data_IF_810763442023
#
_entry.id   IF_810763442023
#
_cell.length_a   1.000
_cell.length_b   1.000
_cell.length_c   1.000
_cell.angle_alpha   90.00
_cell.angle_beta   90.00
_cell.angle_gamma   90.00
#
_symmetry.space_group_name_H-M   'P 1'
#
loop_
_entity.id
_entity.type
_entity.pdbx_description
1 polymer ?
#
# COMPACT_ATOMS: atom_id res chain seq x y z
N UNK A 1 11.22 12.62 -7.24
CA UNK A 1 10.07 13.29 -7.56
C UNK A 1 9.24 14.48 -6.74
N UNK A 2 9.88 15.35 -5.70
CA UNK A 2 9.47 16.02 -4.68
C UNK A 2 10.03 17.80 -5.35
N UNK A 3 10.32 17.72 -6.86
CA UNK A 3 10.20 19.10 -7.36
C UNK A 3 8.99 20.01 -8.09
N UNK A 4 7.80 19.18 -7.84
CA UNK A 4 6.62 19.57 -8.74
C UNK A 4 5.90 20.13 -7.02
N UNK A 5 6.02 19.67 -6.47
CA UNK A 5 5.02 20.24 -4.70
C UNK A 5 5.61 21.11 -3.50
N UNK A 6 5.25 22.13 -3.79
CA UNK A 6 5.30 22.55 -2.32
C UNK A 6 5.62 22.26 -1.00
N UNK A 7 6.28 20.76 -0.82
CA UNK A 7 6.25 20.32 0.16
C UNK A 7 7.33 20.44 1.03
N UNK A 8 7.42 20.63 2.17
CA UNK A 8 8.82 20.75 3.24
C UNK A 8 8.40 19.63 4.49
N UNK A 9 8.83 19.00 4.71
CA UNK A 9 8.85 18.24 6.07
C UNK A 9 9.15 18.73 7.31
N UNK A 10 10.13 19.74 7.05
CA UNK A 10 10.31 20.45 7.97
C UNK A 10 8.99 21.52 8.62
N UNK A 11 8.20 21.74 7.83
CA UNK A 11 6.99 22.76 8.29
C UNK A 11 6.06 21.42 9.38
N UNK A 12 5.95 20.05 8.93
CA UNK A 12 5.26 19.32 9.34
C UNK A 12 6.12 19.34 10.69
N UNK A 13 7.38 18.73 11.45
CA UNK A 13 8.32 18.77 12.13
C UNK A 13 8.18 20.31 13.17
N UNK A 14 7.64 20.93 12.65
CA UNK A 14 7.59 22.39 13.32
C UNK A 14 6.35 22.85 14.16
N UNK A 15 5.56 22.46 12.98
CA UNK A 15 4.10 22.36 13.89
C UNK A 15 3.66 21.11 14.94
N UNK A 16 3.96 20.04 14.70
CA UNK A 16 4.20 19.05 15.93
C UNK A 16 5.21 19.58 17.03
N UNK A 17 6.42 20.30 16.75
CA UNK A 17 7.26 20.44 17.99
C UNK A 17 6.63 21.65 18.76
N UNK A 18 5.60 22.35 18.03
CA UNK A 18 4.90 23.52 18.78
C UNK A 18 3.68 23.44 19.11
N UNK A 19 2.82 22.21 18.90
CA UNK A 19 1.30 21.56 19.76
C UNK A 19 0.80 22.27 18.69
N UNK A 20 1.04 22.62 17.48
CA UNK A 20 0.02 23.53 16.76
C UNK A 20 -1.35 22.49 16.48
N UNK A 21 -2.21 22.20 17.02
CA UNK A 21 -3.46 21.19 16.78
C UNK A 21 -3.65 20.76 15.33
N UNK A 22 -3.99 22.56 14.86
CA UNK A 22 -5.30 22.97 13.85
C UNK A 22 -3.91 23.00 13.02
N UNK A 23 -2.72 23.25 12.35
CA UNK A 23 -1.91 23.18 11.26
C UNK A 23 -1.50 21.80 11.38
N UNK A 24 -1.51 20.77 12.74
CA UNK A 24 -1.31 19.24 12.30
C UNK A 24 -2.36 18.66 11.17
N UNK A 25 -3.70 18.69 11.84
CA UNK A 25 -4.80 18.04 11.45
C UNK A 25 -4.91 18.78 9.61
N UNK A 26 -4.36 20.32 9.36
CA UNK A 26 -4.70 20.61 8.30
C UNK A 26 -3.45 19.68 7.11
N UNK A 27 -2.42 19.78 7.86
CA UNK A 27 -1.50 19.00 7.30
C UNK A 27 -1.67 17.18 6.97
N UNK A 28 -2.11 16.67 8.05
CA UNK A 28 -2.65 15.34 7.73
C UNK A 28 -3.72 15.05 6.23
N UNK A 29 -4.40 16.65 6.26
CA UNK A 29 -5.16 16.29 5.24
C UNK A 29 -4.47 16.94 4.21
N UNK A 30 -3.66 17.24 3.73
CA UNK A 30 -2.99 17.91 2.42
C UNK A 30 -1.11 17.21 2.56
N UNK A 31 -0.37 18.12 3.25
CA UNK A 31 0.59 17.66 2.81
C UNK A 31 1.24 16.36 3.50
N UNK A 32 0.73 15.79 4.31
CA UNK A 32 1.44 13.77 4.25
C UNK A 32 1.55 13.71 3.22
N UNK A 33 0.79 13.37 2.06
CA UNK A 33 0.46 12.73 0.78
C UNK A 33 0.77 12.75 0.12
N UNK A 34 1.75 14.18 -0.12
CA UNK A 34 3.07 14.75 -0.77
C UNK A 34 4.30 14.14 -0.48
N UNK A 35 4.59 13.72 0.56
CA UNK A 35 5.86 12.73 0.91
C UNK A 35 6.14 11.60 0.23
N UNK A 36 7.00 11.28 -0.75
CA UNK A 36 7.10 10.64 -1.40
C UNK A 36 8.30 9.35 -0.31
N UNK A 37 8.12 9.29 1.33
CA UNK A 37 8.99 8.73 2.30
C UNK A 37 10.32 8.44 1.19
N UNK A 38 11.42 9.28 1.00
CA UNK A 38 12.63 8.85 0.76
C UNK A 38 13.91 9.35 1.79
N UNK A 39 13.03 9.95 2.60
CA UNK A 39 13.70 10.12 4.21
C UNK A 39 15.20 10.71 3.52
N UNK A 40 14.65 12.00 2.91
CA UNK A 40 16.18 12.67 2.71
C UNK A 40 16.58 13.89 3.97
N UNK A 41 15.00 13.89 4.30
CA UNK A 41 14.93 14.50 5.61
C UNK A 41 15.61 13.75 7.32
N UNK A 42 16.42 13.04 7.18
CA UNK A 42 16.77 12.58 8.18
C UNK A 42 18.51 12.99 8.60
N UNK A 43 18.54 14.34 7.56
CA UNK A 43 19.55 15.27 7.88
C UNK A 43 19.30 16.65 8.99
N UNK A 44 18.27 16.20 9.29
CA UNK A 44 17.90 17.66 9.86
C UNK A 44 18.59 18.02 11.36
N UNK A 45 19.14 19.19 11.64
CA UNK A 45 20.14 19.45 12.28
C UNK A 45 19.75 19.31 13.88
N UNK A 46 18.74 19.20 13.83
CA UNK A 46 17.90 19.41 15.26
C UNK A 46 17.46 17.64 15.78
N UNK A 47 18.12 17.09 14.79
CA UNK A 47 17.68 15.08 14.54
C UNK A 47 16.82 14.37 14.97
N UNK A 48 15.67 15.32 14.78
CA UNK A 48 14.77 15.20 14.32
C UNK A 48 14.21 14.26 12.78
N UNK A 49 12.90 13.05 13.38
CA UNK A 49 13.18 12.67 12.23
C UNK A 49 11.57 12.78 11.36
N UNK A 50 11.54 13.78 10.83
CA UNK A 50 10.33 14.06 10.02
C UNK A 50 9.60 13.28 9.08
N UNK A 51 10.37 12.37 8.02
CA UNK A 51 9.97 11.05 7.49
C UNK A 51 9.21 10.23 8.64
N UNK A 52 9.37 9.66 9.66
CA UNK A 52 8.90 8.93 10.26
C UNK A 52 7.64 9.84 10.97
N UNK A 53 7.85 11.23 11.50
CA UNK A 53 6.43 12.19 11.95
C UNK A 53 5.62 11.68 10.99
N UNK A 54 5.64 11.95 9.55
CA UNK A 54 5.37 11.70 8.59
C UNK A 54 4.21 10.33 8.18
N UNK A 55 4.83 9.25 8.82
CA UNK A 55 4.49 8.00 8.67
C UNK A 55 3.78 8.12 9.77
N UNK A 56 3.62 8.52 10.60
CA UNK A 56 2.55 7.80 12.12
C UNK A 56 1.64 9.18 11.66
N UNK A 57 1.32 10.27 11.37
CA UNK A 57 0.60 11.04 11.27
C UNK A 57 -0.36 10.23 9.72
N UNK A 58 0.23 9.45 8.61
CA UNK A 58 -0.95 9.02 7.76
C UNK A 58 -1.10 7.84 8.65
N UNK A 59 -0.58 7.53 8.99
CA UNK A 59 -1.05 5.69 9.92
C UNK A 59 -2.75 6.52 10.88
N UNK A 60 -2.68 7.06 11.69
CA UNK A 60 -3.42 7.73 12.18
C UNK A 60 -4.63 8.37 11.51
N UNK A 61 -4.31 9.28 10.31
CA UNK A 61 -5.48 9.64 9.07
C UNK A 61 -6.18 7.97 8.86
N UNK A 62 -5.11 7.28 8.43
CA UNK A 62 -5.95 5.83 8.27
C UNK A 62 -6.94 5.23 8.95
N UNK A 63 -6.07 5.24 9.91
CA UNK A 63 -7.01 4.47 11.70
C UNK A 63 -8.64 5.51 11.80
N UNK A 64 -8.18 6.86 11.80
CA UNK A 64 -9.53 7.39 11.69
C UNK A 64 -10.25 8.09 10.70
N UNK A 65 -10.41 7.43 9.31
CA UNK A 65 -10.79 7.15 8.38
C UNK A 65 -10.96 8.18 7.48
N UNK A 66 -10.07 9.33 7.86
CA UNK A 66 -10.18 10.82 7.47
C UNK A 66 -10.33 10.77 5.73
N UNK A 67 -10.99 11.76 5.29
CA UNK A 67 -11.53 11.76 3.89
C UNK A 67 -10.21 11.83 2.53
N UNK A 68 -9.44 12.54 2.99
CA UNK A 68 -7.87 12.71 2.53
C UNK A 68 -7.13 11.86 2.35
N UNK A 69 -6.95 10.47 3.77
CA UNK A 69 -6.08 9.22 3.25
C UNK A 69 -6.97 8.22 2.60
N UNK A 70 -8.46 8.51 2.13
CA UNK A 70 -9.30 7.86 0.91
C UNK A 70 -9.01 7.90 -0.10
N UNK A 71 -9.23 9.36 -0.21
CA UNK A 71 -8.56 10.06 -1.66
C UNK A 71 -7.39 9.16 -2.25
N UNK A 72 -6.21 10.02 -1.25
CA UNK A 72 -4.87 8.94 -1.51
C UNK A 72 -4.41 7.65 -1.63
N UNK A 73 -5.38 7.06 -0.94
CA UNK A 73 -5.11 5.19 -1.07
C UNK A 73 -6.48 4.87 -2.05
N UNK A 74 -7.28 5.77 -2.86
CA UNK A 74 -8.44 5.04 -3.76
C UNK A 74 -7.75 4.18 -4.40
N UNK A 75 -6.83 4.29 -5.81
CA UNK A 75 -6.01 3.79 -6.51
C UNK A 75 -5.46 2.13 -6.13
N UNK A 76 -5.26 2.20 -4.77
CA UNK A 76 -4.34 1.26 -3.85
C UNK A 76 -5.09 -0.31 -3.73
N UNK A 77 -6.55 0.00 -3.65
CA UNK A 77 -7.00 -1.56 -2.92
C UNK A 77 -6.84 -2.30 -4.22
N UNK A 78 -6.80 -2.63 -5.18
CA UNK A 78 -5.87 -3.53 -6.13
C UNK A 78 -4.89 -4.04 -5.52
N UNK A 79 -3.92 -3.43 -5.19
CA UNK A 79 -2.56 -3.86 -4.74
C UNK A 79 -2.77 -4.43 -3.48
N UNK A 80 -3.88 -3.72 -2.58
CA UNK A 80 -3.64 -4.54 -0.89
C UNK A 80 -4.59 -6.20 -1.14
N UNK A 81 -5.76 -6.22 -1.87
CA UNK A 81 -5.84 -7.14 -2.51
C UNK A 81 -4.94 -8.12 -2.73
N UNK A 82 -4.49 -7.98 -3.76
CA UNK A 82 -3.46 -8.78 -4.35
C UNK A 82 -1.84 -9.32 -3.44
N UNK A 83 -1.83 -8.10 -2.59
CA UNK A 83 -0.64 -8.73 -1.36
C UNK A 83 -1.36 -9.34 -0.54
N UNK A 84 -2.65 -9.39 -0.30
CA UNK A 84 -3.34 -10.35 0.90
C UNK A 84 -3.82 -11.39 0.23
N UNK A 85 -4.16 -11.69 -0.69
CA UNK A 85 -4.43 -12.77 -1.23
C UNK A 85 -3.52 -13.68 -2.00
N UNK A 86 -1.89 -12.79 -2.16
CA UNK A 86 -1.22 -13.72 -2.81
C UNK A 86 -0.15 -13.77 -2.15
N UNK A 87 0.42 -12.98 -0.99
CA UNK A 87 1.89 -12.68 0.15
C UNK A 87 2.75 -12.19 -0.54
N UNK A 88 2.13 -11.66 -1.67
CA UNK A 88 3.56 -10.67 -2.89
C UNK A 88 2.74 -9.65 -3.58
N UNK A 89 3.67 -9.08 -3.94
CA UNK A 89 3.59 -7.64 -4.34
C UNK A 89 3.18 -7.95 -5.77
N UNK A 90 2.54 -6.45 -6.77
CA UNK A 90 2.08 -7.00 -7.83
C UNK A 90 2.59 -7.58 -8.85
N UNK A 91 2.66 -8.30 -9.57
CA UNK A 91 2.94 -9.00 -10.89
C UNK A 91 2.41 -8.31 -11.93
N UNK A 92 3.72 -8.91 -13.31
CA UNK A 92 2.99 -8.17 -14.48
C UNK A 92 1.83 -8.31 -14.99
N UNK A 93 1.14 -9.25 -15.42
CA UNK A 93 0.04 -9.73 -15.68
C UNK A 93 -1.21 -8.69 -14.64
N UNK A 94 -1.07 -7.98 -13.52
CA UNK A 94 -1.97 -7.06 -13.32
C UNK A 94 -1.82 -5.68 -14.30
N UNK A 95 -1.13 -5.24 -14.78
CA UNK A 95 -1.22 -4.26 -15.65
C UNK A 95 -2.10 -4.15 -16.84
N UNK A 96 -3.09 -3.59 -16.76
CA UNK A 96 -4.35 -3.64 -17.88
C UNK A 96 -4.64 -2.35 -17.63
N UNK A 97 -5.36 -1.79 -19.11
CA UNK A 97 -5.45 -0.25 -19.11
C UNK A 97 -6.79 0.34 -18.13
N UNK A 98 -7.37 -0.90 -18.10
CA UNK A 98 -8.54 -0.33 -16.98
C UNK A 98 -8.02 0.08 -15.11
N UNK A 99 -6.55 -1.01 -14.75
CA UNK A 99 -6.15 -1.04 -13.94
C UNK A 99 -5.41 0.15 -13.81
N UNK A 100 -4.56 0.40 -14.81
CA UNK A 100 -3.72 2.07 -14.67
C UNK A 100 -4.04 2.92 -15.70
N UNK A 101 -4.89 3.59 -16.40
CA UNK A 101 -5.98 4.63 -16.73
C UNK A 101 -4.34 5.59 -16.87
N UNK A 102 -3.82 5.70 -15.73
CA UNK A 102 -2.78 7.08 -15.81
C UNK A 102 -1.40 6.24 -16.77
N UNK A 103 -1.30 5.14 -16.92
CA UNK A 103 -0.20 4.55 -17.51
C UNK A 103 -0.25 4.73 -19.19
N UNK A 104 -1.45 5.28 -19.43
CA UNK A 104 -1.98 5.57 -20.78
C UNK A 104 -1.87 4.47 -22.04
N UNK A 105 -1.45 4.57 -23.27
CA UNK A 105 -1.45 3.58 -24.09
C UNK A 105 -0.43 2.22 -24.33
N UNK A 106 0.64 2.53 -23.25
CA UNK A 106 1.65 1.92 -23.24
C UNK A 106 1.23 0.77 -21.93
N UNK A 107 0.55 1.07 -21.25
CA UNK A 107 0.47 0.01 -20.41
C UNK A 107 -0.65 -1.34 -21.28
N UNK A 108 -1.93 -0.93 -21.98
CA UNK A 108 -2.17 -1.79 -23.19
C UNK A 108 -1.42 -2.25 -23.77
N UNK A 109 -0.54 -2.32 -24.97
CA UNK A 109 0.61 -2.56 -25.60
C UNK A 109 1.15 -3.98 -24.96
N UNK A 110 2.06 -3.27 -23.45
CA UNK A 110 2.62 -4.26 -22.60
C UNK A 110 1.68 -5.43 -22.19
N UNK A 111 -0.05 -5.04 -22.07
CA UNK A 111 -1.25 -6.26 -21.41
C UNK A 111 -0.91 -6.96 -22.73
N UNK A 112 -0.80 -6.17 -23.82
CA UNK A 112 -1.13 -7.41 -25.32
C UNK A 112 0.22 -8.32 -25.52
N UNK A 113 0.99 -8.14 -25.16
CA UNK A 113 1.81 -8.46 -25.48
C UNK A 113 3.24 -8.73 -24.42
N UNK A 114 2.59 -8.88 -23.35
CA UNK A 114 3.76 -9.33 -21.71
C UNK A 114 4.04 -10.82 -22.22
N UNK A 115 3.10 -11.80 -22.63
CA UNK A 115 3.69 -13.20 -22.47
C UNK A 115 5.05 -13.18 -23.99
N UNK A 116 4.71 -12.58 -24.69
CA UNK A 116 5.44 -12.52 -26.32
C UNK A 116 6.63 -12.27 -26.00
N UNK A 117 6.88 -10.87 -25.11
CA UNK A 117 8.09 -10.16 -24.37
C UNK A 117 8.67 -10.94 -23.27
N UNK A 118 8.38 -11.70 -22.84
CA UNK A 118 8.77 -12.34 -21.15
C UNK A 118 9.55 -13.55 -22.18
N UNK A 119 9.03 -14.48 -23.28
CA UNK A 119 9.93 -15.50 -23.73
C UNK A 119 11.11 -15.24 -24.96
N UNK A 120 11.02 -13.45 -24.82
CA UNK A 120 12.06 -13.00 -25.89
C UNK A 120 13.43 -12.35 -24.72
N UNK A 121 12.89 -12.88 -23.48
CA UNK A 121 14.21 -12.35 -22.89
C UNK A 121 15.39 -13.46 -22.84
N UNK A 122 16.99 -13.23 -23.14
CA UNK A 122 17.88 -14.13 -23.40
C UNK A 122 18.08 -15.09 -22.74
N UNK A 123 17.72 -14.90 -21.08
CA UNK A 123 18.22 -15.80 -19.89
C UNK A 123 17.06 -16.83 -20.01
N UNK A 124 17.38 -17.92 -19.87
CA UNK A 124 16.78 -19.23 -19.13
C UNK A 124 16.13 -18.62 -18.03
N UNK A 125 15.04 -18.22 -17.96
CA UNK A 125 13.89 -18.04 -16.55
C UNK A 125 13.00 -19.00 -16.97
N UNK A 126 12.24 -18.39 -15.61
CA UNK A 126 10.31 -19.63 -15.74
C UNK A 126 9.98 -18.44 -16.87
N UNK A 127 10.61 -17.50 -17.35
CA UNK A 127 9.37 -16.59 -18.46
C UNK A 127 7.99 -16.61 -17.88
N UNK A 128 8.06 -16.05 -16.43
CA UNK A 128 6.74 -15.86 -15.88
C UNK A 128 6.59 -14.73 -15.91
N UNK A 129 4.78 -14.69 -16.08
CA UNK A 129 4.15 -13.04 -16.32
C UNK A 129 3.38 -12.96 -15.13
N UNK A 130 3.65 -13.86 -14.09
CA UNK A 130 2.77 -13.59 -12.80
C UNK A 130 3.60 -13.29 -12.11
N UNK A 131 3.69 -14.17 -10.49
CA UNK A 131 4.37 -13.59 -9.60
C UNK A 131 5.79 -14.63 -10.24
N UNK A 132 6.61 -13.76 -9.52
CA UNK A 132 8.32 -14.07 -9.87
C UNK A 132 8.33 -15.07 -8.91
N UNK A 133 7.86 -15.90 -7.36
CA UNK A 133 7.82 -16.43 -6.40
C UNK A 133 6.22 -16.76 -6.01
N UNK A 134 5.95 -18.09 -5.85
CA UNK A 134 5.22 -18.51 -4.95
C UNK A 134 5.54 -18.23 -3.51
N UNK A 135 4.32 -18.13 -2.56
CA UNK A 135 4.37 -17.80 -1.79
C UNK A 135 4.06 -19.34 -0.72
N UNK A 136 4.52 -19.94 -0.15
CA UNK A 136 3.93 -21.04 0.65
C UNK A 136 2.98 -20.99 1.23
N UNK A 137 1.48 -22.33 1.77
CA UNK A 137 0.20 -21.78 2.17
C UNK A 137 0.78 -21.64 3.57
N UNK A 138 1.73 -21.75 4.05
CA UNK A 138 1.74 -21.69 5.81
C UNK A 138 2.23 -20.79 6.09
N UNK A 139 3.32 -19.91 4.69
CA UNK A 139 3.61 -18.28 5.08
C UNK A 139 2.24 -17.68 4.70
N UNK A 140 1.37 -17.73 3.78
CA UNK A 140 0.20 -17.37 3.65
C UNK A 140 -0.61 -17.16 5.13
N UNK A 141 -1.12 -18.25 5.93
CA UNK A 141 -1.63 -18.36 6.30
C UNK A 141 -1.12 -17.87 7.93
N UNK A 142 0.15 -18.08 8.13
CA UNK A 142 0.94 -16.61 9.60
C UNK A 142 1.14 -15.74 9.13
N UNK A 143 0.84 -14.95 7.80
CA UNK A 143 0.50 -13.51 7.35
C UNK A 143 -0.85 -12.95 7.88
N UNK A 144 -1.86 -14.15 7.30
CA UNK A 144 -3.40 -13.94 7.48
C UNK A 144 -3.62 -13.88 9.30
N UNK A 145 -3.30 -14.79 9.97
CA UNK A 145 -2.77 -14.38 11.72
C UNK A 145 -2.46 -13.22 12.07
N UNK A 146 -1.32 -12.36 11.70
CA UNK A 146 -0.60 -11.74 11.75
C UNK A 146 -1.48 -10.58 11.35
N UNK A 147 -2.16 -10.53 10.35
CA UNK A 147 -3.13 -9.36 10.07
C UNK A 147 -4.25 -9.05 10.50
N UNK A 148 -4.47 -10.28 11.15
CA UNK A 148 -6.23 -10.33 11.76
C UNK A 148 -5.68 -9.96 13.50
N UNK A 149 -4.33 -10.43 13.75
CA UNK A 149 -4.30 -10.18 15.66
C UNK A 149 -3.90 -8.81 15.55
N UNK A 150 -3.48 -7.84 14.26
CA UNK A 150 -2.88 -6.78 14.51
C UNK A 150 -3.52 -5.41 14.41
N UNK A 151 -5.09 -6.11 14.07
CA UNK A 151 -5.79 -4.96 13.86
C UNK A 151 -5.77 -4.32 12.39
N UNK A 152 -4.95 -5.32 11.15
CA UNK A 152 -4.75 -4.37 9.65
C UNK A 152 -6.00 -4.38 8.89
N UNK A 153 -7.17 -5.63 9.17
CA UNK A 153 -8.09 -6.07 8.91
C UNK A 153 -8.76 -4.59 9.48
N UNK A 154 -8.86 -4.24 10.47
CA UNK A 154 -9.97 -2.95 10.71
C UNK A 154 -9.20 -1.88 10.28
N UNK A 155 -8.17 -1.54 9.87
CA UNK A 155 -7.42 -0.33 8.92
C UNK A 155 -7.83 -0.32 7.89
N UNK A 156 -8.73 -1.86 6.87
CA UNK A 156 -9.07 -1.74 5.26
C UNK A 156 -10.59 -1.52 5.41
N UNK A 157 -11.00 -1.76 6.29
CA UNK A 157 -12.43 -1.05 6.74
C UNK A 157 -12.49 -0.13 6.88
N UNK A 158 -11.69 0.85 7.66
CA UNK A 158 -11.86 2.35 7.63
C UNK A 158 -11.87 2.64 6.22
N UNK A 159 -10.99 2.33 5.47
CA UNK A 159 -10.47 2.75 3.91
C UNK A 159 -11.53 2.07 3.15
N UNK A 160 -11.61 1.05 2.35
CA UNK A 160 -12.95 0.07 2.06
C UNK A 160 -13.59 -0.76 2.35
N UNK A 161 -14.60 -0.60 2.71
CA UNK A 161 -15.59 -1.49 3.42
C UNK A 161 -15.71 -3.00 2.53
N UNK A 162 -15.37 -2.56 0.95
CA UNK A 162 -16.01 -3.57 0.05
C UNK A 162 -14.93 -4.58 0.23
N UNK A 163 -13.61 -4.01 0.23
CA UNK A 163 -12.23 -5.12 0.13
C UNK A 163 -11.63 -5.56 1.14
N UNK A 164 -12.42 -4.86 2.36
CA UNK A 164 -12.59 -5.80 4.04
C UNK A 164 -13.37 -6.58 3.63
N UNK A 165 -14.46 -6.71 3.43
CA UNK A 165 -15.23 -7.80 2.98
C UNK A 165 -14.55 -9.18 2.45
N UNK A 166 -14.28 -9.08 1.07
CA UNK A 166 -13.50 -9.87 0.51
C UNK A 166 -12.50 -10.60 0.77
N UNK A 167 -11.29 -9.51 1.55
CA UNK A 167 -10.27 -10.47 2.14
C UNK A 167 -10.16 -10.89 3.48
N UNK A 168 -11.83 -10.82 4.28
CA UNK A 168 -12.30 -11.35 5.84
C UNK A 168 -12.63 -12.59 4.85
N UNK A 169 -12.92 -12.90 3.63
CA UNK A 169 -13.70 -13.71 3.71
C UNK A 169 -12.87 -15.03 2.62
N UNK A 170 -11.94 -14.53 2.29
CA UNK A 170 -10.59 -15.14 1.60
C UNK A 170 -9.58 -15.62 2.80
N UNK A 171 -9.32 -14.61 4.13
CA UNK A 171 -8.72 -15.46 4.95
C UNK A 171 -9.35 -16.09 6.03
N UNK A 172 -10.51 -16.31 6.00
CA UNK A 172 -11.48 -17.02 6.75
C UNK A 172 -11.87 -17.75 5.86
N UNK A 173 -11.53 -18.68 4.79
CA UNK A 173 -11.49 -19.68 4.30
C UNK A 173 -10.14 -20.35 4.52
N UNK A 174 -8.87 -19.64 3.73
CA UNK A 174 -7.86 -20.22 4.16
C UNK A 174 -7.62 -20.34 5.41
N UNK A 175 -7.61 -19.84 6.42
CA UNK A 175 -7.57 -19.99 8.11
C UNK A 175 -8.16 -21.63 8.50
N UNK A 176 -9.41 -21.66 7.59
CA UNK A 176 -10.39 -22.88 8.09
C UNK A 176 -9.55 -23.96 7.52
N UNK A 177 -8.98 -23.99 6.64
CA UNK A 177 -8.29 -25.34 5.87
C UNK A 177 -6.97 -25.56 6.06
N UNK A 178 -6.61 -24.39 6.99
CA UNK A 178 -5.05 -24.54 7.77
C UNK A 178 -5.40 -25.19 9.01
N UNK A 179 -6.60 -25.81 9.68
CA UNK A 179 -7.15 -25.71 10.98
C UNK A 179 -7.42 -24.85 12.39
N UNK A 180 -7.29 -23.30 11.80
CA UNK A 180 -7.25 -22.63 12.54
C UNK A 180 -8.82 -22.08 13.27
N UNK A 181 -9.43 -22.19 14.00
CA UNK A 181 -10.61 -21.88 14.30
C UNK A 181 -10.98 -20.70 14.16
N UNK A 182 -11.53 -19.42 13.27
CA UNK A 182 -11.85 -18.27 13.54
C UNK A 182 -13.06 -18.32 14.10
N UNK A 183 -13.07 -17.93 14.96
CA UNK A 183 -14.07 -17.33 15.90
C UNK A 183 -14.14 -15.54 15.97
N UNK A 184 -15.59 -15.52 15.19
CA UNK A 184 -16.16 -14.00 15.36
C UNK A 184 -16.07 -13.52 16.62
#
# INVERSE_FOLDING_TARGET
SARFYDFSPRRIAQAVAREDVELVYEQMNRDVWECSQCFSCLRCPRQNNPGGIVTIMREVAVKNGLHSAKEALEGYSRIIYKIMSTGTQVSPDMIRPDAFPDWGPTAKETADNLEVWRRAMPPETMHTTSSSWEVDDKTLTELYLIWHLTGVLDMIKTLDESLHMILVDVMEEKLEEAGYPVSS
#
